data_IF_072172268781
#
_entry.id   IF_072172268781
#
_cell.length_a   1.000
_cell.length_b   1.000
_cell.length_c   1.000
_cell.angle_alpha   90.00
_cell.angle_beta   90.00
_cell.angle_gamma   90.00
#
_symmetry.space_group_name_H-M   'P 1'
#
loop_
_entity.id
_entity.type
_entity.pdbx_description
1 polymer ?
#
# COMPACT_ATOMS: atom_id res chain seq x y z
N UNK A 1 -8.24 -16.27 13.84
CA UNK A 1 -6.82 -15.67 13.16
C UNK A 1 -7.66 -14.34 12.62
N UNK A 2 -7.65 -13.17 12.70
CA UNK A 2 -8.30 -12.06 12.34
C UNK A 2 -6.85 -11.39 11.50
N UNK A 3 -7.89 -11.12 10.56
CA UNK A 3 -8.06 -11.00 8.86
C UNK A 3 -7.63 -9.52 8.46
N UNK A 4 -6.58 -8.87 8.64
CA UNK A 4 -7.24 -7.37 8.84
C UNK A 4 -6.74 -7.16 7.33
N UNK A 5 -7.93 -6.37 7.06
CA UNK A 5 -8.24 -5.68 5.11
C UNK A 5 -7.17 -4.37 4.99
N UNK A 6 -6.29 -3.84 4.41
CA UNK A 6 -6.28 -2.71 4.09
C UNK A 6 -6.47 -2.52 2.58
N UNK A 7 -6.87 -1.03 2.14
CA UNK A 7 -7.01 -0.02 1.16
C UNK A 7 -5.69 0.44 0.61
N UNK A 8 -4.74 0.20 -0.47
CA UNK A 8 -4.24 0.33 -1.05
C UNK A 8 -4.03 1.50 -2.11
N UNK A 9 -3.67 2.60 -1.93
CA UNK A 9 -4.85 3.54 -2.76
C UNK A 9 -3.03 4.17 -3.73
N UNK A 10 -2.91 3.52 -4.91
CA UNK A 10 -1.96 3.65 -6.39
C UNK A 10 -2.14 4.38 -7.14
N UNK A 11 -1.67 6.00 -6.72
CA UNK A 11 -1.36 6.83 -7.62
C UNK A 11 -0.29 6.80 -8.32
N UNK A 12 -0.56 6.73 -9.89
CA UNK A 12 0.98 6.98 -10.41
C UNK A 12 0.99 8.52 -10.97
N UNK A 13 2.23 8.89 -10.57
CA UNK A 13 2.55 10.04 -11.03
C UNK A 13 4.37 10.25 -11.59
N UNK A 14 4.26 10.72 -12.31
CA UNK A 14 5.89 10.94 -13.33
C UNK A 14 6.37 9.54 -13.60
N UNK A 15 5.61 8.21 -13.84
CA UNK A 15 6.45 7.22 -14.09
C UNK A 15 6.47 6.25 -12.69
N UNK A 16 6.21 6.66 -11.94
CA UNK A 16 6.04 5.82 -10.20
C UNK A 16 5.11 5.69 -9.77
N UNK A 17 4.92 4.50 -8.71
CA UNK A 17 3.50 4.84 -7.98
C UNK A 17 3.27 5.10 -6.86
N UNK A 18 2.76 5.98 -6.30
CA UNK A 18 2.98 6.27 -4.91
C UNK A 18 1.67 5.73 -4.57
N UNK A 19 1.94 5.00 -3.14
CA UNK A 19 0.93 4.17 -2.46
C UNK A 19 0.83 5.07 -1.12
N UNK A 20 -0.51 4.82 -0.71
CA UNK A 20 -0.81 5.04 0.33
C UNK A 20 -1.98 4.23 1.19
N UNK A 21 -2.14 3.93 2.49
CA UNK A 21 -2.72 2.98 3.39
C UNK A 21 -4.06 3.79 3.69
N UNK A 22 -5.13 3.82 3.35
CA UNK A 22 -6.21 4.30 3.68
C UNK A 22 -6.17 4.32 5.83
N UNK A 23 -6.16 3.33 6.41
CA UNK A 23 -6.28 2.85 8.05
C UNK A 23 -5.27 3.04 8.24
N UNK A 24 -3.73 2.94 7.87
CA UNK A 24 -2.63 3.76 8.46
C UNK A 24 -1.91 4.63 8.19
N UNK A 25 -2.71 6.19 8.25
CA UNK A 25 -2.22 7.00 8.07
C UNK A 25 -0.64 7.39 8.43
N UNK A 26 0.07 7.61 7.51
CA UNK A 26 1.36 7.70 7.69
C UNK A 26 2.30 6.54 7.07
N UNK A 27 1.87 5.62 6.74
CA UNK A 27 2.24 4.42 5.79
C UNK A 27 2.00 4.97 4.52
N UNK A 28 3.55 5.14 4.00
CA UNK A 28 3.54 5.12 2.14
C UNK A 28 4.83 4.91 1.87
N UNK A 29 4.47 4.30 0.76
CA UNK A 29 5.38 3.46 -0.04
C UNK A 29 5.14 3.98 -1.70
N UNK A 30 6.65 3.40 -2.53
CA UNK A 30 6.72 3.91 -3.55
C UNK A 30 7.11 2.85 -4.20
N UNK A 31 6.66 2.29 -5.53
CA UNK A 31 6.93 1.50 -6.53
C UNK A 31 7.43 2.09 -8.03
N UNK A 32 8.22 0.98 -8.86
CA UNK A 32 8.08 1.21 -10.22
C UNK A 32 7.09 0.36 -10.92
N UNK A 33 6.54 -0.72 -10.14
CA UNK A 33 5.57 -1.86 -10.81
C UNK A 33 4.30 -2.08 -9.76
N UNK A 34 3.01 -1.92 -10.32
CA UNK A 34 1.78 -1.91 -9.28
C UNK A 34 2.35 -3.59 -8.72
N UNK A 35 2.96 -4.52 -9.19
CA UNK A 35 2.40 -5.85 -8.80
C UNK A 35 3.60 -5.71 -7.99
N UNK A 36 4.38 -4.95 -7.48
CA UNK A 36 5.69 -4.50 -6.53
C UNK A 36 4.61 -4.34 -4.87
N UNK A 37 3.84 -3.70 -5.25
CA UNK A 37 3.09 -2.88 -4.03
C UNK A 37 2.58 -3.33 -3.36
N UNK A 38 2.09 -4.94 -3.19
CA UNK A 38 1.64 -6.13 -2.04
C UNK A 38 2.87 -6.12 -0.78
N UNK A 39 4.42 -6.62 -2.17
CA UNK A 39 5.35 -7.10 -1.18
C UNK A 39 5.93 -5.52 -0.49
N UNK A 40 6.16 -4.90 -1.08
CA UNK A 40 6.89 -3.57 -0.08
C UNK A 40 5.48 -3.30 0.96
N UNK A 41 4.24 -2.85 0.94
CA UNK A 41 3.51 -3.06 1.94
C UNK A 41 3.78 -4.06 3.00
N UNK A 42 3.93 -5.38 2.84
CA UNK A 42 4.18 -6.59 3.73
C UNK A 42 5.46 -6.31 4.28
N UNK A 43 6.33 -5.89 3.74
CA UNK A 43 7.78 -5.90 3.96
C UNK A 43 7.68 -4.44 4.89
N UNK A 44 6.96 -3.58 4.54
CA UNK A 44 7.71 -2.26 5.19
C UNK A 44 6.35 -2.43 6.67
N UNK A 45 5.15 -3.56 6.93
CA UNK A 45 4.52 -4.05 7.74
C UNK A 45 5.47 -4.54 8.88
N UNK A 46 6.07 -5.84 7.97
CA UNK A 46 6.82 -5.98 9.13
C UNK A 46 7.80 -5.87 10.18
N UNK A 47 8.05 -4.58 9.45
CA UNK A 47 9.02 -3.79 10.58
C UNK A 47 8.06 -3.24 11.64
N UNK A 48 6.99 -3.49 11.78
CA UNK A 48 6.41 -2.23 12.73
C UNK A 48 4.79 -3.81 13.21
N UNK A 49 5.75 -4.65 14.13
CA UNK A 49 4.61 -5.56 14.53
C UNK A 49 3.84 -5.06 15.50
N UNK A 50 3.65 -4.09 16.22
CA UNK A 50 2.76 -3.66 16.53
C UNK A 50 1.36 -3.09 16.10
N UNK A 51 1.75 -2.72 14.59
CA UNK A 51 0.50 -2.15 14.02
C UNK A 51 0.01 -3.73 13.38
N UNK A 52 0.84 -4.71 12.97
CA UNK A 52 0.11 -5.90 12.00
C UNK A 52 1.34 -6.94 13.04
N UNK A 53 0.49 -8.15 13.33
CA UNK A 53 1.38 -9.34 13.84
C UNK A 53 1.77 -10.02 12.80
N UNK A 54 0.99 -10.37 11.64
CA UNK A 54 0.99 -11.06 10.45
C UNK A 54 1.05 -10.45 9.07
N UNK A 55 1.97 -10.04 8.68
CA UNK A 55 1.74 -9.24 7.49
C UNK A 55 1.53 -9.70 6.05
N UNK A 56 1.97 -11.28 6.69
CA UNK A 56 2.30 -12.45 5.45
C UNK A 56 0.15 -12.55 5.21
N UNK A 57 -0.88 -12.76 6.35
CA UNK A 57 -2.09 -13.54 5.94
C UNK A 57 -2.51 -12.11 6.24
N UNK A 58 -2.37 -10.78 5.91
CA UNK A 58 -3.13 -9.74 5.32
C UNK A 58 -3.87 -9.75 4.30
N UNK A 59 -4.98 -9.05 3.94
CA UNK A 59 -5.57 -8.82 2.71
C UNK A 59 -5.13 -7.30 2.05
N UNK A 60 -4.83 -7.06 0.54
CA UNK A 60 -4.87 -5.65 0.64
C UNK A 60 -6.12 -5.05 -0.67
N UNK A 61 -6.56 -4.19 -0.94
CA UNK A 61 -6.92 -3.52 -2.22
C UNK A 61 -6.70 -2.67 -2.96
N UNK A 62 -6.06 -3.09 -3.78
CA UNK A 62 -5.07 -1.97 -4.59
C UNK A 62 -6.24 -1.22 -5.23
N UNK A 63 -6.82 0.18 -5.03
CA UNK A 63 -7.18 1.38 -5.81
C UNK A 63 -6.11 2.16 -6.55
N UNK A 64 -6.50 2.07 -7.89
CA UNK A 64 -5.92 2.75 -9.08
C UNK A 64 -6.42 4.41 -8.87
N UNK A 65 -5.40 4.85 -7.97
CA UNK A 65 -6.10 6.53 -8.58
C UNK A 65 -5.29 6.80 -9.42
N UNK A 66 -6.31 7.16 -10.53
CA UNK A 66 -5.67 8.24 -11.45
C UNK A 66 -5.87 9.43 -11.39
N UNK A 67 -4.59 10.25 -10.80
CA UNK A 67 -4.76 12.14 -10.76
C UNK A 67 -4.54 11.93 -11.89
N UNK A 68 -5.60 12.70 -12.50
CA UNK A 68 -6.20 13.19 -13.58
C UNK A 68 -5.32 14.58 -13.22
N UNK A 69 -4.24 15.30 -13.21
CA UNK A 69 -4.03 16.08 -13.23
C UNK A 69 -3.67 16.60 -14.18
N UNK A 70 -4.82 17.03 -14.96
CA UNK A 70 -5.16 17.70 -16.16
C UNK A 70 -4.75 19.11 -15.88
N UNK A 71 -3.39 20.06 -16.14
CA UNK A 71 -2.77 20.99 -16.53
C UNK A 71 -2.79 21.72 -14.96
#
# INVERSE_FOLDING_TARGET
>A
MMMSRYTAIATREEGWWTVEIKELPGFFTQAKRISQIPELIKDGLSLFPEIEADPDSLSFEIVKNFSSTAK
#
